data_IF_489025216016
#
_entry.id   IF_489025216016
#
_cell.length_a   1.000
_cell.length_b   1.000
_cell.length_c   1.000
_cell.angle_alpha   90.00
_cell.angle_beta   90.00
_cell.angle_gamma   90.00
#
_symmetry.space_group_name_H-M   'P 1'
#
loop_
_entity.id
_entity.type
_entity.pdbx_description
1 polymer ?
#
# COMPACT_ATOMS: atom_id res chain seq x y z
N UNK A 1 30.87 -10.52 -8.42
CA UNK A 1 31.13 -11.01 -9.50
C UNK A 1 30.14 -11.98 -10.44
N UNK A 2 29.99 -11.53 -11.65
CA UNK A 2 28.71 -11.78 -12.79
C UNK A 2 28.41 -13.39 -13.29
N UNK A 3 27.18 -13.93 -12.86
CA UNK A 3 27.78 -15.65 -13.36
C UNK A 3 28.38 -15.60 -14.83
N UNK A 4 28.50 -14.56 -15.80
CA UNK A 4 29.10 -15.00 -16.69
C UNK A 4 30.38 -14.43 -16.99
N UNK A 5 31.04 -13.79 -16.10
CA UNK A 5 32.00 -13.12 -15.97
C UNK A 5 33.51 -13.04 -16.42
N UNK A 6 33.42 -14.97 -16.74
CA UNK A 6 34.70 -15.89 -16.96
C UNK A 6 34.29 -16.37 -18.39
N UNK A 7 33.51 -16.20 -18.64
CA UNK A 7 33.21 -16.15 -20.34
C UNK A 7 34.13 -15.50 -21.52
N UNK A 8 34.55 -15.68 -22.33
CA UNK A 8 34.77 -14.99 -23.66
C UNK A 8 34.23 -14.64 -24.12
N UNK A 9 34.22 -13.34 -24.94
CA UNK A 9 32.99 -12.50 -25.59
C UNK A 9 32.43 -13.59 -27.15
N UNK A 10 33.39 -14.14 -27.40
CA UNK A 10 32.48 -14.70 -28.62
C UNK A 10 31.97 -16.05 -28.09
N UNK A 11 32.07 -16.58 -26.61
CA UNK A 11 31.19 -17.50 -26.08
C UNK A 11 29.95 -17.02 -25.47
N UNK A 12 30.16 -15.51 -25.51
CA UNK A 12 28.72 -15.29 -24.89
C UNK A 12 27.77 -14.66 -25.97
N UNK A 13 28.20 -14.02 -27.51
CA UNK A 13 27.49 -13.98 -28.32
C UNK A 13 26.75 -15.31 -29.13
N UNK A 14 27.98 -16.18 -29.43
CA UNK A 14 26.86 -17.79 -29.35
C UNK A 14 25.72 -18.02 -28.38
N UNK A 15 26.18 -18.34 -27.07
CA UNK A 15 24.62 -18.36 -25.99
C UNK A 15 23.96 -17.72 -26.04
N UNK A 16 23.57 -16.00 -26.31
CA UNK A 16 22.71 -15.32 -26.69
C UNK A 16 22.17 -15.63 -28.27
N UNK A 17 22.73 -16.06 -29.23
CA UNK A 17 22.25 -16.72 -30.38
C UNK A 17 21.51 -17.94 -30.27
N UNK A 18 22.05 -18.90 -29.31
CA UNK A 18 21.01 -19.93 -29.11
C UNK A 18 20.23 -20.17 -28.10
N UNK A 19 19.78 -18.64 -27.15
CA UNK A 19 19.06 -18.97 -26.39
C UNK A 19 19.70 -18.71 -25.08
N UNK A 20 20.22 -18.73 -24.76
CA UNK A 20 21.04 -19.49 -23.52
C UNK A 20 20.51 -20.93 -22.92
N UNK A 21 20.99 -21.60 -21.81
CA UNK A 21 20.49 -22.48 -21.02
C UNK A 21 18.83 -22.51 -20.14
N UNK A 22 18.38 -21.29 -20.12
CA UNK A 22 17.22 -20.67 -19.31
C UNK A 22 17.27 -19.16 -19.99
N UNK A 23 15.27 -19.30 -19.45
CA UNK A 23 14.51 -17.90 -20.10
C UNK A 23 14.87 -17.19 -19.50
N UNK A 24 16.08 -16.81 -18.31
CA UNK A 24 16.94 -15.51 -17.50
C UNK A 24 17.78 -15.45 -18.28
N UNK A 25 18.75 -15.99 -18.54
CA UNK A 25 20.33 -16.21 -19.31
C UNK A 25 20.26 -15.21 -19.85
N UNK A 26 19.25 -14.86 -20.81
CA UNK A 26 19.77 -13.67 -22.36
C UNK A 26 19.83 -12.47 -21.63
N UNK A 27 18.76 -12.15 -20.59
CA UNK A 27 19.31 -10.83 -19.86
C UNK A 27 20.71 -10.64 -19.47
N UNK A 28 21.19 -11.80 -18.36
CA UNK A 28 22.43 -11.78 -17.81
C UNK A 28 23.92 -11.71 -18.57
N UNK A 29 23.25 -12.35 -19.64
CA UNK A 29 24.69 -12.24 -20.81
C UNK A 29 24.70 -11.10 -21.82
N UNK A 30 23.07 -10.54 -21.74
CA UNK A 30 23.62 -9.14 -22.67
C UNK A 30 23.69 -8.09 -21.56
N UNK A 31 23.87 -7.93 -20.47
CA UNK A 31 24.56 -7.07 -19.17
C UNK A 31 25.79 -7.43 -19.51
N UNK A 32 26.27 -8.67 -19.71
CA UNK A 32 27.69 -9.14 -19.17
C UNK A 32 28.43 -8.25 -20.50
N UNK A 33 27.63 -8.60 -21.63
CA UNK A 33 28.22 -7.55 -23.12
C UNK A 33 28.29 -6.18 -22.88
N UNK A 34 27.33 -5.57 -22.07
CA UNK A 34 27.17 -4.01 -22.30
C UNK A 34 28.50 -3.31 -20.97
N UNK A 35 28.67 -4.25 -20.05
CA UNK A 35 29.15 -4.18 -19.67
C UNK A 35 31.24 -4.11 -19.81
N UNK A 36 31.59 -5.05 -21.29
CA UNK A 36 32.19 -5.47 -21.86
C UNK A 36 32.43 -3.90 -22.92
N UNK A 37 31.72 -3.38 -23.14
CA UNK A 37 31.61 -2.27 -24.14
C UNK A 37 31.01 -2.39 -25.29
N UNK A 38 29.94 -3.39 -25.68
CA UNK A 38 29.24 -4.12 -26.32
C UNK A 38 27.66 -3.58 -26.46
N UNK A 39 27.70 -2.32 -27.71
CA UNK A 39 26.12 -2.10 -27.71
C UNK A 39 25.62 -2.54 -29.00
N UNK A 40 24.41 -2.89 -28.79
CA UNK A 40 23.28 -3.26 -29.49
C UNK A 40 22.93 -2.38 -31.07
N UNK A 41 22.92 -2.89 -32.45
CA UNK A 41 22.60 -1.85 -33.46
C UNK A 41 21.07 -2.20 -33.68
N UNK A 42 20.82 -1.44 -34.62
CA UNK A 42 19.32 -1.43 -34.68
C UNK A 42 18.61 -2.66 -35.48
N UNK A 43 19.80 -3.63 -36.03
CA UNK A 43 19.24 -4.96 -36.37
C UNK A 43 19.54 -6.16 -34.79
N UNK A 44 19.72 -5.61 -33.54
CA UNK A 44 19.74 -6.37 -32.41
C UNK A 44 21.25 -7.18 -32.55
N UNK A 45 22.15 -6.51 -32.88
CA UNK A 45 23.87 -7.36 -33.19
C UNK A 45 24.28 -6.67 -32.24
N UNK A 46 25.52 -7.04 -31.23
CA UNK A 46 26.12 -6.46 -30.68
C UNK A 46 27.40 -5.81 -30.90
N UNK A 47 27.80 -4.61 -31.48
CA UNK A 47 29.19 -4.62 -31.82
C UNK A 47 30.06 -3.83 -31.17
N UNK A 48 31.53 -4.47 -30.85
CA UNK A 48 32.08 -3.54 -29.92
C UNK A 48 33.09 -2.12 -31.15
N UNK A 49 32.66 -0.92 -29.82
CA UNK A 49 32.46 0.59 -29.88
C UNK A 49 34.25 0.59 -29.27
N UNK A 50 35.09 1.27 -29.85
CA UNK A 50 36.40 1.80 -28.78
C UNK A 50 35.99 2.79 -28.00
N UNK A 51 35.21 3.73 -28.27
CA UNK A 51 34.74 4.82 -27.60
C UNK A 51 33.54 4.74 -26.98
N UNK A 52 33.53 4.16 -26.34
CA UNK A 52 32.46 3.60 -25.03
C UNK A 52 32.37 4.23 -23.89
N UNK A 53 31.92 5.51 -23.85
CA UNK A 53 31.18 5.71 -23.20
C UNK A 53 30.30 5.17 -22.29
N UNK A 54 30.65 4.52 -20.94
CA UNK A 54 29.60 4.10 -20.52
C UNK A 54 28.32 4.46 -20.01
N UNK A 55 27.34 4.09 -20.85
CA UNK A 55 25.82 4.55 -20.51
C UNK A 55 25.71 4.19 -19.24
N UNK A 56 25.91 5.05 -17.94
CA UNK A 56 25.21 4.67 -16.97
C UNK A 56 24.30 4.71 -17.47
N UNK A 57 23.10 3.95 -17.37
CA UNK A 57 21.84 3.81 -17.50
C UNK A 57 21.69 4.32 -16.31
N UNK A 58 21.32 5.35 -15.43
CA UNK A 58 20.38 5.65 -14.68
C UNK A 58 19.45 4.76 -14.82
N UNK A 59 18.63 3.99 -14.34
CA UNK A 59 17.14 4.09 -14.27
C UNK A 59 16.46 4.92 -13.81
N UNK A 60 16.61 6.13 -14.77
CA UNK A 60 15.89 7.15 -15.35
C UNK A 60 14.76 5.97 -15.38
N UNK A 61 14.27 5.12 -14.62
CA UNK A 61 12.39 4.75 -15.26
C UNK A 61 11.94 5.77 -15.91
N UNK A 62 12.04 5.90 -17.61
CA UNK A 62 10.90 6.50 -18.31
C UNK A 62 9.78 6.55 -17.84
N UNK A 63 9.66 7.26 -17.07
CA UNK A 63 8.14 7.89 -16.56
C UNK A 63 7.84 8.81 -17.70
N UNK A 64 7.33 7.83 -18.97
CA UNK A 64 6.71 8.57 -20.26
C UNK A 64 5.39 8.24 -20.41
N UNK A 65 4.24 8.63 -20.25
CA UNK A 65 3.28 8.94 -21.23
C UNK A 65 2.44 8.06 -19.87
N UNK A 66 2.28 7.98 -18.89
CA UNK A 66 1.01 6.97 -18.07
C UNK A 66 0.46 7.75 -17.22
N UNK A 67 1.25 8.88 -16.49
CA UNK A 67 0.98 9.75 -16.04
C UNK A 67 -0.57 10.72 -15.37
N UNK A 68 -1.18 11.26 -16.48
CA UNK A 68 -2.20 12.19 -16.68
C UNK A 68 -3.03 11.65 -16.42
N UNK A 69 -3.52 10.25 -16.87
CA UNK A 69 -4.86 9.39 -16.73
C UNK A 69 -4.51 9.00 -15.52
N UNK A 70 -3.58 8.28 -14.72
CA UNK A 70 -3.67 7.67 -13.65
C UNK A 70 -3.93 8.73 -12.34
N UNK A 71 -3.09 10.11 -12.71
CA UNK A 71 -3.54 10.96 -11.65
C UNK A 71 -4.61 11.51 -11.69
N UNK A 72 -5.19 11.78 -12.93
CA UNK A 72 -6.89 12.51 -12.80
C UNK A 72 -7.65 11.26 -12.07
N UNK A 73 -7.63 10.13 -12.53
CA UNK A 73 -8.39 9.06 -11.95
C UNK A 73 -8.28 8.71 -10.18
N UNK A 74 -6.75 9.12 -10.02
CA UNK A 74 -6.83 9.00 -8.29
C UNK A 74 -7.48 10.68 -7.77
N UNK A 75 -7.63 11.42 -8.24
CA UNK A 75 -8.25 12.89 -8.43
C UNK A 75 -9.42 12.38 -8.27
N UNK A 76 -10.15 11.71 -9.64
CA UNK A 76 -11.65 11.66 -9.83
C UNK A 76 -12.36 10.92 -8.82
N UNK A 77 -11.32 9.74 -8.20
CA UNK A 77 -11.86 8.96 -7.29
C UNK A 77 -11.41 9.30 -5.33
N UNK A 78 -10.51 10.43 -5.44
CA UNK A 78 -10.81 10.71 -4.25
C UNK A 78 -11.52 11.97 -4.18
N UNK A 79 -12.13 12.66 -5.20
CA UNK A 79 -13.19 13.59 -5.15
C UNK A 79 -14.66 12.93 -5.19
N UNK A 80 -14.69 11.80 -5.44
CA UNK A 80 -15.85 10.59 -5.19
C UNK A 80 -15.83 10.44 -4.18
N UNK A 81 -14.88 9.91 -3.31
CA UNK A 81 -15.44 9.59 -1.85
C UNK A 81 -15.22 10.47 -1.12
N UNK A 82 -14.72 12.21 -1.02
CA UNK A 82 -15.20 13.05 -0.72
C UNK A 82 -16.66 13.41 -0.45
N UNK A 83 -17.08 13.19 -1.70
CA UNK A 83 -18.53 13.76 -2.00
C UNK A 83 -19.43 12.52 -1.09
N UNK A 84 -19.17 11.35 -1.27
CA UNK A 84 -20.00 10.15 -1.00
C UNK A 84 -19.82 10.06 0.70
N UNK A 85 -18.20 10.35 1.29
CA UNK A 85 -18.56 10.88 2.69
C UNK A 85 -19.49 12.08 3.26
N UNK A 86 -19.44 13.10 2.51
CA UNK A 86 -19.77 14.30 2.84
C UNK A 86 -21.54 14.32 2.63
N UNK A 87 -22.02 13.23 2.23
CA UNK A 87 -23.75 12.96 2.09
C UNK A 87 -23.84 11.88 2.68
N UNK A 88 -22.88 11.06 2.85
CA UNK A 88 -23.42 9.30 3.17
C UNK A 88 -22.87 9.13 4.76
N UNK A 89 -22.02 10.07 5.46
CA UNK A 89 -21.56 10.03 6.49
C UNK A 89 -22.68 9.46 7.56
N UNK A 90 -24.25 10.61 7.60
CA UNK A 90 -25.16 10.09 8.67
C UNK A 90 -25.21 8.68 7.82
N UNK A 91 -25.74 7.74 6.95
CA UNK A 91 -26.00 6.76 6.59
C UNK A 91 -24.64 5.71 6.80
N UNK A 92 -23.27 5.94 6.50
CA UNK A 92 -22.40 5.01 6.93
C UNK A 92 -22.31 4.60 8.55
N UNK A 93 -21.98 5.99 9.50
CA UNK A 93 -22.39 5.82 11.13
C UNK A 93 -23.19 5.45 11.30
N UNK A 94 -24.92 5.45 10.77
CA UNK A 94 -26.20 5.14 11.46
C UNK A 94 -25.73 3.29 11.00
N UNK A 95 -25.30 3.29 10.14
CA UNK A 95 -24.95 1.49 10.09
C UNK A 95 -24.00 0.99 10.69
N UNK A 96 -22.85 1.54 11.26
CA UNK A 96 -22.05 1.16 11.87
C UNK A 96 -22.50 0.92 13.72
N UNK A 97 -23.73 2.24 13.92
CA UNK A 97 -24.16 1.66 15.08
C UNK A 97 -25.08 0.21 15.18
N UNK A 98 -25.65 0.70 13.79
CA UNK A 98 -26.90 -1.02 14.10
C UNK A 98 -26.24 -2.36 13.95
N UNK A 99 -24.93 -2.49 13.31
CA UNK A 99 -24.04 -3.67 13.73
C UNK A 99 -22.85 -3.54 14.31
N UNK A 100 -23.02 -2.59 15.61
CA UNK A 100 -22.17 -2.92 16.24
C UNK A 100 -21.34 -3.94 17.05
N UNK A 101 -22.10 -4.89 17.36
CA UNK A 101 -21.46 -6.36 17.95
C UNK A 101 -20.90 -6.95 16.50
N UNK A 102 -21.39 -7.04 15.01
CA UNK A 102 -20.79 -7.62 14.25
C UNK A 102 -19.01 -6.67 14.24
N UNK A 103 -19.28 -5.42 14.25
CA UNK A 103 -17.61 -4.42 14.08
C UNK A 103 -17.11 -4.91 15.04
N UNK A 104 -17.43 -5.10 16.31
CA UNK A 104 -16.47 -4.89 17.68
C UNK A 104 -15.86 -7.01 17.61
N UNK A 105 -17.15 -8.00 17.39
CA UNK A 105 -16.48 -9.46 16.86
C UNK A 105 -15.65 -9.68 15.79
N UNK A 106 -15.19 -8.58 14.72
CA UNK A 106 -14.67 -8.74 13.38
C UNK A 106 -13.21 -7.79 13.92
N UNK A 107 -13.69 -6.76 14.83
CA UNK A 107 -12.12 -6.21 15.45
C UNK A 107 -11.10 -7.78 16.26
N UNK A 108 -12.01 -7.90 16.81
CA UNK A 108 -11.27 -9.20 17.66
C UNK A 108 -10.59 -10.10 16.91
N UNK A 109 -11.43 -10.21 16.02
CA UNK A 109 -10.85 -11.63 15.08
C UNK A 109 -9.87 -11.23 14.83
N UNK A 110 -9.88 -10.48 13.60
CA UNK A 110 -8.46 -9.56 12.97
C UNK A 110 -7.81 -9.27 13.29
N UNK A 111 -7.61 -8.97 14.78
CA UNK A 111 -6.62 -8.87 15.71
C UNK A 111 -6.03 -9.67 16.06
N UNK A 112 -7.01 -10.82 16.56
CA UNK A 112 -6.41 -12.07 17.18
C UNK A 112 -5.23 -12.72 15.49
N UNK A 113 -5.92 -12.87 14.55
CA UNK A 113 -5.16 -12.99 13.65
C UNK A 113 -3.47 -12.44 13.01
N UNK A 114 -4.23 -11.23 13.20
CA UNK A 114 -2.65 -10.55 13.08
C UNK A 114 -1.61 -10.74 13.94
N UNK A 115 -2.13 -10.82 15.06
CA UNK A 115 -1.20 -11.07 16.09
C UNK A 115 -0.58 -12.32 16.11
N UNK A 116 -1.35 -13.94 15.91
CA UNK A 116 -0.81 -14.95 15.47
C UNK A 116 -0.04 -14.72 14.76
N UNK A 117 -0.19 -14.17 13.55
CA UNK A 117 1.01 -14.19 11.92
C UNK A 117 1.79 -13.08 12.33
N UNK A 118 1.90 -12.65 13.58
CA UNK A 118 2.93 -11.48 13.82
C UNK A 118 3.08 -10.58 13.37
N UNK A 119 2.11 -9.83 12.58
CA UNK A 119 2.03 -9.02 11.19
C UNK A 119 3.42 -9.42 9.71
N UNK A 120 3.57 -10.35 9.67
CA UNK A 120 4.23 -10.96 8.80
C UNK A 120 3.49 -10.95 7.36
N UNK A 121 1.93 -11.27 7.63
CA UNK A 121 1.07 -11.34 6.44
C UNK A 121 0.34 -10.31 6.08
N UNK A 122 0.75 -9.47 4.91
CA UNK A 122 -0.32 -8.36 4.01
C UNK A 122 -1.80 -8.13 4.18
N UNK A 123 -2.17 -9.36 4.16
CA UNK A 123 -3.38 -9.77 3.63
C UNK A 123 -4.07 -9.49 5.32
N UNK A 124 -3.50 -10.15 6.23
CA UNK A 124 -4.23 -10.30 7.56
C UNK A 124 -3.83 -8.75 7.95
N UNK A 125 -2.91 -8.06 7.84
CA UNK A 125 -2.77 -6.90 8.30
C UNK A 125 -3.76 -5.59 7.69
N UNK A 126 -4.20 -6.04 5.87
CA UNK A 126 -4.88 -5.31 5.89
C UNK A 126 -6.60 -5.70 6.04
N UNK A 127 -6.63 -6.63 6.59
CA UNK A 127 -8.28 -7.54 6.78
C UNK A 127 -8.43 -6.10 8.43
N UNK A 128 -7.35 -6.45 9.13
CA UNK A 128 -7.21 -5.41 10.53
C UNK A 128 -7.36 -4.42 10.32
N UNK A 129 -6.72 -4.02 9.09
CA UNK A 129 -7.30 -2.22 8.91
C UNK A 129 -8.21 -2.27 8.54
N UNK A 130 -9.21 -2.75 7.94
CA UNK A 130 -10.48 -3.18 7.75
C UNK A 130 -11.53 -2.71 9.17
N UNK A 131 -10.61 -3.95 10.27
CA UNK A 131 -11.40 -3.70 11.17
C UNK A 131 -10.98 -2.86 12.08
N UNK A 132 -10.31 -2.05 12.29
CA UNK A 132 -9.35 -0.53 12.96
C UNK A 132 -10.92 0.67 11.89
N UNK A 133 -10.53 0.58 11.05
CA UNK A 133 -11.67 1.46 10.04
C UNK A 133 -12.72 1.53 10.45
N UNK A 134 -13.46 0.41 10.38
CA UNK A 134 -15.11 -0.15 11.14
C UNK A 134 -15.17 0.47 12.51
N UNK A 135 -14.31 0.12 13.61
CA UNK A 135 -14.33 0.02 14.61
C UNK A 135 -14.12 1.54 14.95
N UNK A 136 -13.55 2.60 14.31
CA UNK A 136 -13.52 3.78 14.41
C UNK A 136 -14.70 4.51 13.91
N UNK A 137 -15.39 4.34 12.48
CA UNK A 137 -16.33 4.50 12.36
C UNK A 137 -17.39 4.30 13.26
N UNK A 138 -17.68 3.33 13.91
CA UNK A 138 -18.48 3.47 15.04
C UNK A 138 -18.20 4.20 16.64
N UNK A 139 -16.58 4.52 16.63
CA UNK A 139 -16.78 5.42 17.97
C UNK A 139 -16.52 6.91 17.10
N UNK A 140 -16.78 7.09 15.94
CA UNK A 140 -17.13 8.86 16.04
C UNK A 140 -18.36 8.66 16.30
N UNK A 141 -19.50 7.70 16.58
CA UNK A 141 -20.92 8.41 16.90
C UNK A 141 -20.84 8.54 18.32
N UNK A 142 -19.93 8.00 19.13
CA UNK A 142 -19.92 8.16 20.65
C UNK A 142 -19.21 9.35 20.71
N UNK A 143 -18.20 10.09 19.92
CA UNK A 143 -17.71 11.21 19.88
C UNK A 143 -18.31 12.07 19.73
N UNK A 144 -19.07 12.37 18.68
CA UNK A 144 -20.55 12.90 18.33
C UNK A 144 -21.57 13.27 19.51
N UNK A 145 -21.54 11.99 19.88
CA UNK A 145 -22.64 12.28 20.84
C UNK A 145 -22.27 12.73 21.97
N UNK A 146 -21.13 12.58 22.50
CA UNK A 146 -20.28 13.06 23.58
C UNK A 146 -20.27 14.54 23.67
N UNK A 147 -20.22 15.14 22.59
CA UNK A 147 -20.11 16.68 22.22
C UNK A 147 -21.42 17.52 22.23
N UNK A 148 -22.33 17.09 21.68
CA UNK A 148 -24.04 17.36 21.62
C UNK A 148 -24.96 16.87 22.48
N UNK A 149 -24.10 15.60 23.81
CA UNK A 149 -24.98 15.61 25.05
C UNK A 149 -26.18 14.62 24.39
N UNK A 150 -26.14 14.10 23.20
CA UNK A 150 -27.72 13.60 22.87
C UNK A 150 -26.82 11.79 22.04
N UNK A 151 -27.57 11.18 21.65
CA UNK A 151 -26.78 10.03 21.35
C UNK A 151 -26.88 10.33 19.48
N UNK A 152 -25.98 9.81 18.63
CA UNK A 152 -25.75 10.38 17.24
C UNK A 152 -26.93 10.36 16.24
N UNK A 153 -27.92 9.34 16.47
CA UNK A 153 -28.96 9.03 16.03
C UNK A 153 -29.89 9.92 16.09
N UNK A 154 -30.44 10.36 17.28
CA UNK A 154 -30.90 11.19 17.96
C UNK A 154 -30.50 12.85 17.74
N UNK A 155 -29.36 13.25 17.42
CA UNK A 155 -28.54 14.49 16.81
C UNK A 155 -29.37 14.56 15.35
N UNK A 156 -28.52 12.88 14.39
CA UNK A 156 -28.99 13.60 12.95
C UNK A 156 -30.13 13.14 12.62
N UNK A 157 -31.51 12.91 13.50
CA UNK A 157 -32.88 13.27 12.68
C UNK A 157 -33.28 13.90 13.44
N UNK A 158 -33.21 14.83 14.43
CA UNK A 158 -33.69 15.75 14.78
C UNK A 158 -33.98 16.88 14.03
N UNK A 159 -35.02 17.49 14.15
CA UNK A 159 -36.19 17.84 13.39
C UNK A 159 -35.50 19.92 13.17
N UNK A 160 -34.69 19.91 13.84
CA UNK A 160 -33.63 21.09 13.96
C UNK A 160 -32.60 21.02 13.57
N UNK A 161 -31.77 19.90 12.98
CA UNK A 161 -30.21 19.74 13.04
C UNK A 161 -30.13 20.50 11.37
N UNK A 162 -29.71 21.63 11.85
CA UNK A 162 -29.54 22.40 10.30
C UNK A 162 -28.03 21.69 9.45
N UNK A 163 -28.61 22.08 8.07
CA UNK A 163 -27.47 21.47 7.11
C UNK A 163 -26.43 21.59 7.33
N UNK A 164 -25.99 22.88 7.85
CA UNK A 164 -24.17 23.49 8.27
C UNK A 164 -23.88 22.11 9.23
N UNK A 165 -24.88 21.77 10.51
CA UNK A 165 -24.47 20.88 11.59
C UNK A 165 -23.85 19.75 11.28
N UNK A 166 -24.60 19.43 10.01
CA UNK A 166 -24.49 17.59 9.47
C UNK A 166 -23.22 18.34 8.56
N UNK A 167 -22.78 19.39 7.40
CA UNK A 167 -22.10 19.47 6.75
C UNK A 167 -20.55 19.63 7.91
N UNK A 168 -20.71 20.30 9.15
CA UNK A 168 -19.46 20.24 10.17
C UNK A 168 -19.03 19.25 10.06
N UNK A 169 -20.04 18.41 10.51
CA UNK A 169 -19.61 16.67 11.03
C UNK A 169 -19.55 15.64 9.84
N UNK A 170 -19.75 16.08 8.78
CA UNK A 170 -19.35 15.21 7.53
C UNK A 170 -17.98 15.95 7.49
N UNK A 171 -17.31 16.70 7.47
CA UNK A 171 -16.04 17.18 7.52
C UNK A 171 -15.10 16.76 8.45
N UNK A 172 -15.97 16.62 9.50
CA UNK A 172 -15.11 16.10 10.54
C UNK A 172 -14.71 14.72 10.48
N UNK A 173 -15.89 13.84 10.21
CA UNK A 173 -15.52 12.57 9.81
C UNK A 173 -14.59 12.13 8.72
N UNK A 174 -14.85 12.66 7.79
CA UNK A 174 -13.70 12.63 7.02
C UNK A 174 -11.76 12.98 7.57
N UNK A 175 -12.01 13.84 8.21
CA UNK A 175 -10.41 13.91 8.91
C UNK A 175 -10.18 12.77 9.62
N UNK A 176 -11.34 12.13 10.77
CA UNK A 176 -11.13 11.78 11.62
C UNK A 176 -10.87 9.75 10.85
N UNK A 177 -11.27 10.07 10.07
CA UNK A 177 -11.48 8.44 9.51
C UNK A 177 -10.01 8.17 8.76
N UNK A 178 -9.78 9.41 7.95
CA UNK A 178 -8.49 9.06 7.15
C UNK A 178 -7.02 9.16 8.06
N UNK A 179 -7.30 9.69 9.40
CA UNK A 179 -5.97 9.66 10.36
C UNK A 179 -6.06 8.56 11.71
N UNK A 180 -7.12 8.47 12.06
CA UNK A 180 -7.02 7.37 13.09
C UNK A 180 -7.19 6.15 13.50
N UNK A 181 -7.95 5.35 12.30
CA UNK A 181 -8.03 4.13 11.95
C UNK A 181 -6.29 4.03 11.72
N UNK A 182 -5.63 4.80 10.97
CA UNK A 182 -4.22 4.23 10.38
C UNK A 182 -3.28 4.07 11.40
N UNK A 183 -3.30 5.51 12.61
CA UNK A 183 -2.36 5.14 13.66
C UNK A 183 -2.66 3.93 14.29
N UNK A 184 -4.05 3.97 14.59
CA UNK A 184 -4.60 2.44 15.42
C UNK A 184 -3.45 1.23 15.05
N UNK A 185 -3.74 1.12 13.42
CA UNK A 185 -3.32 0.17 13.11
C UNK A 185 -1.89 0.19 12.91
N UNK A 186 -0.98 1.13 12.77
CA UNK A 186 0.16 1.32 12.81
C UNK A 186 0.78 1.37 14.19
N UNK A 187 0.36 2.08 15.54
CA UNK A 187 0.72 1.37 16.56
C UNK A 187 0.75 -0.13 17.53
N UNK A 188 -0.54 -0.65 16.90
CA UNK A 188 -0.78 -2.34 17.28
C UNK A 188 0.46 -2.94 16.23
N UNK A 189 0.54 -2.70 14.96
CA UNK A 189 1.56 -3.32 14.30
C UNK A 189 2.71 -2.88 14.71
N UNK A 190 3.50 -2.17 15.13
CA UNK A 190 4.43 -1.97 15.58
C UNK A 190 4.90 -2.98 16.74
N UNK A 191 3.94 -2.12 18.22
CA UNK A 191 3.79 -3.26 19.17
C UNK A 191 3.98 -4.98 19.06
N UNK A 192 3.53 -5.21 18.31
CA UNK A 192 3.86 -6.85 17.21
C UNK A 192 4.84 -7.25 16.75
N UNK A 193 4.92 -5.99 16.15
CA UNK A 193 6.65 -6.55 15.76
C UNK A 193 7.89 -6.70 17.20
N UNK A 194 7.37 -5.43 17.19
CA UNK A 194 8.61 -5.27 18.88
C UNK A 194 8.68 -6.54 19.58
N UNK A 195 7.32 -7.21 20.23
CA UNK A 195 7.26 -8.74 20.52
C UNK A 195 8.16 -9.73 19.78
N UNK A 196 8.17 -9.55 18.91
CA UNK A 196 8.24 -10.87 17.98
C UNK A 196 9.76 -10.92 18.03
N UNK A 197 10.69 -9.52 17.49
CA UNK A 197 11.94 -9.10 17.85
C UNK A 197 12.80 -9.30 18.87
N UNK A 198 11.99 -9.05 20.16
CA UNK A 198 12.34 -9.44 21.39
C UNK A 198 12.56 -10.84 21.89
N UNK A 199 11.53 -11.62 21.12
CA UNK A 199 11.46 -13.41 21.83
C UNK A 199 12.45 -13.87 20.61
N UNK A 200 13.15 -13.34 19.36
CA UNK A 200 13.77 -14.09 18.62
C UNK A 200 15.45 -13.90 19.18
N UNK A 201 15.59 -12.27 19.47
CA UNK A 201 17.24 -12.05 20.50
C UNK A 201 17.39 -12.94 22.21
N UNK A 202 15.92 -13.37 22.73
CA UNK A 202 15.81 -14.24 23.46
C UNK A 202 16.41 -15.70 23.12
N UNK A 203 15.98 -16.11 22.46
CA UNK A 203 16.16 -17.64 21.82
C UNK A 203 17.73 -17.65 21.19
N UNK A 204 18.72 -16.61 20.93
CA UNK A 204 19.66 -16.61 20.59
C UNK A 204 20.91 -16.36 21.45
N UNK A 205 20.31 -15.63 22.94
CA UNK A 205 21.02 -15.79 23.97
C UNK A 205 20.88 -16.87 24.91
N UNK A 206 19.81 -18.17 24.57
CA UNK A 206 20.03 -19.34 25.58
C UNK A 206 20.24 -20.42 24.63
#
# INVERSE_FOLDING_TARGET
MGKYSHKSDNDLEIMRLKGGDSINDSLDIEIELENRGYEQDENGYFAFEPEHKPNIHNADFADDEGSSDWFLFKLILGAAFVIFCLFGTSVIVGYAINYSIYIYIGFIITFVFMYLAKASIPTLNFLFYLGCFSLMTRFYADLVGYWEGTDYLTFIYRDSTHFIDSLKYAVIYIFYIAIVPYLLFKSIKMITLATKHKKEKSNLET
#
